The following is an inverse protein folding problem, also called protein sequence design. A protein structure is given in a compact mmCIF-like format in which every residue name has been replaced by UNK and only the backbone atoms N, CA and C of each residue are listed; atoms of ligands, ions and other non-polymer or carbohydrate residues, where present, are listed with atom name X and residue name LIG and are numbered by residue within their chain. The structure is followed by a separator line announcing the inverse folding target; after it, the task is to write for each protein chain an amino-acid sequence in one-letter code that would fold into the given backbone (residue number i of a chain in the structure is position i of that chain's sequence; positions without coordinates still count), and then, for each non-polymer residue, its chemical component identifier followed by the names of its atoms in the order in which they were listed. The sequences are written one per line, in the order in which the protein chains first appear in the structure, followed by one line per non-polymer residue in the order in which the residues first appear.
data_IF_220762491002
#
_entry.id   IF_220762491002
#
_cell.length_a   1.000
_cell.length_b   1.000
_cell.length_c   1.000
_cell.angle_alpha   90.00
_cell.angle_beta   90.00
_cell.angle_gamma   90.00
#
_symmetry.space_group_name_H-M   'P 1'
#
loop_
_entity.id
_entity.type
_entity.pdbx_description
1 polymer ?
#
# COMPACT_ATOMS: atom_id res chain seq x y z
N UNK A 1 -21.02 -22.29 -21.88
CA UNK A 1 -19.95 -22.71 -21.48
C UNK A 1 -20.17 -23.95 -20.34
N UNK A 2 -19.45 -24.63 -20.14
CA UNK A 2 -19.32 -25.82 -19.27
C UNK A 2 -19.05 -25.40 -17.80
N UNK A 3 -19.60 -25.26 -16.99
CA UNK A 3 -19.31 -24.63 -15.42
C UNK A 3 -17.69 -24.34 -15.46
N UNK A 4 -17.78 -25.95 -15.54
CA UNK A 4 -15.75 -26.23 -15.28
C UNK A 4 -14.61 -25.03 -16.03
N UNK A 5 -15.34 -25.08 -17.21
CA UNK A 5 -14.37 -23.80 -18.14
C UNK A 5 -14.62 -22.70 -17.58
N UNK A 6 -15.44 -22.36 -17.33
CA UNK A 6 -15.07 -20.70 -16.66
C UNK A 6 -14.60 -20.44 -15.16
N UNK A 7 -14.73 -21.43 -14.59
CA UNK A 7 -13.71 -21.25 -13.26
C UNK A 7 -12.52 -21.64 -13.48
N UNK A 8 -12.52 -22.12 -14.23
CA UNK A 8 -10.45 -22.34 -15.25
C UNK A 8 -10.43 -21.05 -15.45
N UNK A 9 -11.17 -20.57 -16.24
CA UNK A 9 -10.69 -19.06 -17.05
C UNK A 9 -10.91 -17.98 -15.51
N UNK A 10 -11.77 -17.73 -14.42
CA UNK A 10 -11.55 -16.94 -13.75
C UNK A 10 -10.46 -17.49 -12.79
N UNK A 11 -9.85 -18.47 -12.22
CA UNK A 11 -9.23 -18.41 -11.44
C UNK A 11 -7.34 -17.92 -12.38
N UNK A 12 -7.32 -18.42 -13.72
CA UNK A 12 -6.59 -17.66 -14.51
C UNK A 12 -6.53 -16.28 -14.87
N UNK A 13 -7.34 -15.52 -14.49
CA UNK A 13 -7.25 -14.31 -14.83
C UNK A 13 -6.87 -13.76 -13.67
N UNK A 14 -7.40 -14.27 -12.10
CA UNK A 14 -7.09 -14.11 -10.92
C UNK A 14 -5.81 -14.21 -10.43
N UNK A 15 -4.68 -15.23 -11.42
CA UNK A 15 -3.67 -15.59 -10.83
C UNK A 15 -2.72 -14.32 -11.40
N UNK A 16 -3.33 -14.28 -13.26
CA UNK A 16 -2.63 -13.32 -14.07
C UNK A 16 -2.22 -11.90 -13.19
N UNK A 17 -3.52 -11.59 -13.01
CA UNK A 17 -3.47 -9.99 -12.23
C UNK A 17 -3.01 -9.87 -11.29
N UNK A 18 -2.85 -11.20 -10.15
CA UNK A 18 -2.42 -10.65 -9.14
C UNK A 18 -0.48 -10.96 -9.19
N UNK A 19 -0.43 -12.33 -9.45
CA UNK A 19 0.93 -12.54 -10.12
C UNK A 19 2.17 -11.60 -10.86
N UNK A 20 1.22 -11.28 -11.94
CA UNK A 20 1.94 -10.42 -12.76
C UNK A 20 2.28 -9.24 -12.12
N UNK A 21 1.61 -8.00 -11.74
CA UNK A 21 1.80 -6.85 -11.40
C UNK A 21 2.51 -6.85 -10.26
N UNK A 22 2.54 -7.41 -9.83
CA UNK A 22 3.28 -7.87 -8.23
C UNK A 22 4.93 -8.01 -8.44
N UNK A 23 5.04 -9.53 -8.96
CA UNK A 23 6.50 -10.06 -9.54
C UNK A 23 7.38 -9.12 -10.20
N UNK A 24 6.55 -8.54 -11.48
CA UNK A 24 7.06 -7.27 -12.24
C UNK A 24 7.18 -5.99 -11.78
N UNK A 25 6.69 -5.54 -10.52
CA UNK A 25 7.06 -4.41 -9.77
C UNK A 25 8.08 -4.32 -8.86
N UNK A 26 8.05 -5.59 -8.49
CA UNK A 26 8.75 -5.97 -7.18
C UNK A 26 10.15 -6.08 -7.57
N UNK A 27 10.64 -6.74 -9.11
CA UNK A 27 11.44 -6.84 -9.72
C UNK A 27 12.14 -5.19 -10.38
N UNK A 28 11.12 -4.11 -10.64
CA UNK A 28 11.17 -3.03 -11.59
C UNK A 28 11.94 -2.10 -10.37
N UNK A 29 11.64 -1.99 -9.36
CA UNK A 29 11.44 -1.77 -8.47
C UNK A 29 12.91 -1.86 -7.25
N UNK A 30 13.24 -3.07 -7.52
CA UNK A 30 14.89 -3.59 -6.37
C UNK A 30 15.80 -3.06 -6.54
N UNK A 31 15.95 -2.21 -5.15
CA UNK A 31 17.49 -1.57 -5.30
C UNK A 31 18.63 -2.08 -5.55
N UNK A 32 19.07 -3.26 -5.83
CA UNK A 32 20.03 -3.97 -6.69
C UNK A 32 19.93 -4.51 -8.02
N UNK A 33 18.88 -4.23 -8.30
CA UNK A 33 18.61 -4.86 -9.85
C UNK A 33 19.01 -3.65 -10.92
N UNK A 34 19.85 -3.62 -11.68
CA UNK A 34 19.98 -2.76 -13.08
C UNK A 34 19.05 -2.87 -13.99
N UNK A 35 18.26 -2.20 -14.20
CA UNK A 35 17.36 -2.56 -15.21
C UNK A 35 18.16 -2.32 -16.81
N UNK A 36 18.03 -2.99 -17.88
CA UNK A 36 18.81 -2.83 -19.04
C UNK A 36 18.49 -1.88 -19.56
N UNK A 37 17.33 -0.87 -19.49
CA UNK A 37 16.98 0.04 -20.28
C UNK A 37 17.19 1.09 -19.13
N UNK A 38 18.30 2.28 -19.36
CA UNK A 38 18.85 2.78 -19.10
C UNK A 38 17.77 4.61 -18.41
N UNK A 39 16.21 4.30 -18.70
CA UNK A 39 15.27 5.62 -17.87
C UNK A 39 15.56 4.81 -16.64
N UNK A 40 16.27 5.77 -16.35
CA UNK A 40 16.25 6.00 -14.35
C UNK A 40 14.66 6.45 -13.80
N UNK A 41 13.76 6.94 -14.23
CA UNK A 41 12.63 7.05 -13.48
C UNK A 41 11.55 6.00 -13.27
N UNK A 42 12.01 4.69 -14.00
CA UNK A 42 11.27 3.53 -13.73
C UNK A 42 11.70 2.89 -12.61
N UNK A 43 13.15 2.85 -12.22
CA UNK A 43 13.61 2.52 -10.89
C UNK A 43 13.32 3.27 -9.86
N UNK A 44 12.57 4.24 -9.48
CA UNK A 44 12.37 5.06 -8.60
C UNK A 44 10.81 4.50 -7.84
N UNK A 45 11.02 4.50 -6.34
CA UNK A 45 10.24 4.37 -5.85
C UNK A 45 9.56 5.41 -4.52
N UNK A 46 8.94 5.55 -4.00
CA UNK A 46 8.46 6.69 -2.95
C UNK A 46 9.12 6.03 -1.97
N UNK A 47 9.15 4.28 -1.40
CA UNK A 47 9.42 3.79 -0.24
C UNK A 47 11.09 3.90 -0.30
N UNK A 48 12.05 3.86 -1.02
CA UNK A 48 13.13 3.74 -1.44
C UNK A 48 13.95 5.04 -1.21
N UNK A 49 13.25 5.97 -2.54
CA UNK A 49 13.91 7.37 -3.07
C UNK A 49 13.04 8.23 -2.40
N UNK A 50 11.78 7.94 -2.02
CA UNK A 50 11.17 9.27 -1.50
C UNK A 50 11.18 9.34 0.03
N UNK A 51 11.40 8.41 0.64
CA UNK A 51 11.41 8.38 2.46
C UNK A 51 12.96 7.51 2.56
N UNK A 52 12.97 6.40 2.21
CA UNK A 52 13.85 5.49 3.26
C UNK A 52 15.72 5.98 3.14
N UNK A 53 15.60 6.92 1.77
CA UNK A 53 17.39 7.38 1.62
C UNK A 53 17.16 8.80 2.42
N UNK A 54 16.18 9.62 1.69
CA UNK A 54 16.16 10.85 2.48
C UNK A 54 15.89 11.04 4.15
N UNK A 55 15.34 9.98 4.72
CA UNK A 55 15.20 9.95 6.07
C UNK A 55 16.64 10.03 6.84
N UNK A 56 17.04 8.38 6.18
CA UNK A 56 18.41 7.41 7.11
C UNK A 56 19.73 7.58 6.18
N UNK A 57 19.46 8.64 4.85
CA UNK A 57 20.81 8.83 4.29
C UNK A 57 20.75 10.03 3.90
N UNK A 58 20.36 11.39 4.27
CA UNK A 58 20.00 12.43 4.24
C UNK A 58 21.26 13.58 3.67
N UNK A 59 22.39 13.40 4.04
CA UNK A 59 23.30 14.19 3.82
C UNK A 59 23.33 14.93 5.19
N UNK A 60 24.93 15.41 5.30
CA UNK A 60 25.34 16.20 6.71
C UNK A 60 24.32 17.48 6.92
N UNK A 61 24.11 17.98 5.72
CA UNK A 61 23.54 19.21 5.45
C UNK A 61 22.12 19.31 5.91
N UNK A 62 21.08 18.07 5.59
CA UNK A 62 19.76 17.76 5.53
C UNK A 62 19.47 16.94 6.77
N UNK A 63 20.18 16.82 7.76
CA UNK A 63 19.98 16.03 9.09
C UNK A 63 18.73 17.28 9.69
N UNK A 64 19.19 18.13 9.90
CA UNK A 64 18.28 19.10 10.94
C UNK A 64 16.70 19.57 10.01
N UNK A 65 16.58 19.18 9.06
CA UNK A 65 15.42 19.21 8.06
C UNK A 65 14.38 17.93 7.97
N UNK A 66 15.44 16.67 8.38
CA UNK A 66 15.09 15.34 8.65
C UNK A 66 14.28 15.18 9.82
N UNK A 67 15.22 15.11 10.73
CA UNK A 67 15.38 14.71 12.02
C UNK A 67 14.85 16.16 13.06
N UNK A 68 14.05 15.79 13.96
CA UNK A 68 13.67 16.75 14.57
C UNK A 68 15.25 16.73 15.79
N UNK A 69 15.70 16.08 15.98
CA UNK A 69 17.12 15.70 17.29
C UNK A 69 18.21 15.52 16.44
N UNK A 70 19.26 15.90 15.98
CA UNK A 70 20.68 15.66 15.09
C UNK A 70 21.18 14.48 16.19
N UNK A 71 21.02 14.42 17.51
CA UNK A 71 21.82 13.89 18.94
C UNK A 71 21.47 12.63 18.63
N UNK A 72 19.81 12.38 18.29
CA UNK A 72 19.15 11.42 18.25
C UNK A 72 19.44 10.94 16.84
N UNK A 73 19.64 11.43 16.00
CA UNK A 73 20.01 11.03 14.18
C UNK A 73 21.77 9.98 14.59
N UNK A 74 22.44 10.92 15.08
CA UNK A 74 23.88 10.56 15.32
C UNK A 74 23.79 8.89 16.54
N UNK A 75 23.27 9.55 17.89
CA UNK A 75 22.63 8.09 18.14
C UNK A 75 22.01 7.22 17.45
N UNK A 76 21.33 7.30 16.72
CA UNK A 76 20.86 5.82 15.76
C UNK A 76 22.02 5.44 14.81
N UNK A 77 22.79 6.42 14.00
CA UNK A 77 24.27 6.38 13.47
C UNK A 77 24.97 4.79 14.00
N UNK A 78 25.34 5.73 15.52
CA UNK A 78 26.26 4.81 16.09
C UNK A 78 25.86 3.54 16.66
N UNK A 79 24.47 3.07 15.98
CA UNK A 79 24.07 2.50 16.82
C UNK A 79 23.09 1.95 18.18
N UNK A 80 23.31 3.05 19.17
CA UNK A 80 22.47 3.56 20.34
C UNK A 80 21.52 3.00 20.61
N UNK A 81 20.41 3.15 19.61
CA UNK A 81 18.98 2.57 19.25
C UNK A 81 18.99 2.58 17.93
N UNK A 82 17.91 1.32 17.58
CA UNK A 82 17.78 0.83 16.49
C UNK A 82 16.47 1.05 15.51
N UNK A 83 15.19 1.55 16.24
CA UNK A 83 14.03 1.73 16.24
C UNK A 83 13.70 3.24 16.33
N UNK A 84 13.79 3.84 15.38
CA UNK A 84 13.47 5.71 15.30
C UNK A 84 12.10 5.66 14.30
N UNK A 85 11.34 6.48 15.42
CA UNK A 85 9.85 6.40 15.31
C UNK A 85 9.23 7.40 14.66
N UNK A 86 8.61 7.20 13.63
CA UNK A 86 8.28 8.59 12.87
C UNK A 86 7.28 9.56 13.85
N UNK A 87 7.30 10.65 12.98
CA UNK A 87 6.40 11.86 13.63
C UNK A 87 7.04 12.30 15.27
N UNK A 88 8.22 11.29 15.76
CA UNK A 88 8.96 11.42 17.28
C UNK A 88 10.58 11.74 16.69
N UNK A 89 10.90 11.09 16.18
CA UNK A 89 12.37 10.94 15.77
C UNK A 89 12.58 12.05 14.70
N UNK A 90 12.03 11.71 13.32
CA UNK A 90 11.87 12.19 12.12
C UNK A 90 10.50 12.54 11.60
N UNK A 91 10.85 13.86 10.92
CA UNK A 91 9.66 14.25 9.96
C UNK A 91 9.22 13.26 9.31
N UNK A 92 7.57 12.70 9.06
CA UNK A 92 7.08 11.84 8.10
C UNK A 92 5.78 12.19 7.34
N UNK A 93 5.54 12.59 6.16
CA UNK A 93 4.57 13.13 5.21
C UNK A 93 3.40 12.65 5.45
N UNK A 94 3.65 10.63 5.42
CA UNK A 94 2.32 10.32 5.05
C UNK A 94 1.54 10.29 6.23
N UNK A 95 0.34 9.90 6.53
CA UNK A 95 -0.98 9.82 7.40
C UNK A 95 -0.16 8.59 8.48
N UNK A 96 -0.95 8.21 9.53
CA UNK A 96 -0.64 7.69 10.75
C UNK A 96 -0.01 6.41 10.62
N UNK A 97 -1.39 5.13 9.80
CA UNK A 97 -1.19 4.26 9.39
C UNK A 97 -0.12 3.59 8.42
N UNK A 98 0.37 4.29 7.60
CA UNK A 98 1.36 4.09 6.64
C UNK A 98 2.79 4.61 7.41
N UNK A 99 2.80 5.50 8.47
CA UNK A 99 3.43 5.64 9.31
C UNK A 99 3.72 4.48 10.34
N UNK A 100 2.78 3.63 10.85
CA UNK A 100 2.49 2.60 11.55
C UNK A 100 3.45 1.32 10.65
N UNK A 101 2.99 0.96 9.83
CA UNK A 101 3.65 0.02 9.00
C UNK A 101 4.99 0.15 8.37
N UNK A 102 5.29 1.29 8.60
CA UNK A 102 6.72 2.06 8.15
C UNK A 102 7.94 1.86 8.96
N UNK A 103 7.07 2.31 10.51
CA UNK A 103 7.90 1.97 11.21
C UNK A 103 8.12 0.38 11.88
N UNK A 104 7.20 -0.42 11.81
CA UNK A 104 7.52 -1.53 11.63
C UNK A 104 8.30 -2.15 10.81
N UNK A 105 8.72 -2.05 9.46
CA UNK A 105 9.62 -1.98 8.21
C UNK A 105 10.77 -1.65 8.85
N UNK A 106 11.17 -0.57 9.29
CA UNK A 106 12.36 0.28 9.25
C UNK A 106 13.09 -0.23 10.67
N UNK A 107 11.77 -0.33 11.81
CA UNK A 107 12.78 -1.25 12.97
C UNK A 107 13.41 -2.45 13.12
N UNK A 108 11.85 -3.37 12.24
CA UNK A 108 12.52 -4.63 11.57
C UNK A 108 13.86 -4.66 10.73
N UNK A 109 13.96 -3.67 10.08
CA UNK A 109 15.45 -3.33 9.01
C UNK A 109 16.51 -3.52 9.52
N UNK A 110 16.81 -2.16 10.58
CA UNK A 110 17.49 -1.91 11.21
C UNK A 110 18.12 -2.95 12.28
N UNK A 111 16.79 -3.74 12.98
CA UNK A 111 17.44 -5.02 13.62
C UNK A 111 17.86 -6.08 13.16
N UNK A 112 17.79 -6.42 11.97
CA UNK A 112 18.28 -7.87 11.20
C UNK A 112 19.12 -7.13 10.33
N UNK A 113 19.46 -5.66 10.76
CA UNK A 113 20.87 -5.04 9.07
C UNK A 113 22.13 -4.68 9.92
N UNK A 114 23.02 -4.89 8.87
CA UNK A 114 23.97 -4.32 10.02
C UNK A 114 24.72 -3.01 8.91
N UNK A 115 24.20 -2.86 7.96
CA UNK A 115 24.50 -2.07 6.95
C UNK A 115 22.97 -1.14 6.22
N UNK A 116 23.04 0.50 5.77
CA UNK A 116 21.91 0.97 5.63
C UNK A 116 21.20 0.37 4.09
N UNK A 117 22.47 0.00 3.41
CA UNK A 117 21.69 -0.56 1.90
C UNK A 117 20.89 -1.90 2.32
N UNK A 118 21.54 -2.46 3.14
CA UNK A 118 20.69 -4.14 3.47
C UNK A 118 19.52 -4.06 4.57
N UNK A 119 19.81 -2.73 5.25
CA UNK A 119 18.12 -2.03 5.60
C UNK A 119 16.97 -1.82 4.37
N UNK A 120 17.86 -1.20 3.87
CA UNK A 120 17.00 -0.33 2.60
C UNK A 120 16.18 -1.41 2.14
N UNK A 121 17.09 -2.45 1.32
CA UNK A 121 16.43 -4.34 1.31
C UNK A 121 15.45 -4.85 2.14
N UNK A 122 15.73 -5.30 3.04
CA UNK A 122 14.90 -5.52 4.06
C UNK A 122 13.61 -4.64 4.02
N UNK A 123 13.30 -3.12 4.22
CA UNK A 123 12.88 -2.50 4.17
C UNK A 123 11.64 -2.75 3.45
N UNK A 124 12.24 -2.49 1.91
CA UNK A 124 11.23 -2.29 0.71
C UNK A 124 10.72 -4.08 0.24
N UNK A 125 11.36 -5.08 1.00
CA UNK A 125 10.65 -6.18 0.90
C UNK A 125 9.84 -6.83 1.98
N UNK A 126 9.60 -6.07 2.90
CA UNK A 126 8.51 -5.52 3.90
C UNK A 126 7.63 -4.58 3.26
N UNK A 127 7.96 -4.04 2.77
CA UNK A 127 6.96 -3.31 2.38
C UNK A 127 6.23 -3.53 1.33
N UNK A 128 7.23 -4.23 0.48
CA UNK A 128 6.42 -4.96 -0.82
C UNK A 128 5.55 -5.87 -0.49
N UNK A 129 5.94 -7.04 0.93
CA UNK A 129 4.73 -7.53 0.94
C UNK A 129 3.34 -7.17 1.79
N UNK A 130 3.84 -6.21 2.72
CA UNK A 130 2.42 -5.35 2.53
C UNK A 130 1.50 -5.30 1.94
N UNK A 131 1.88 -4.71 1.00
CA UNK A 131 1.26 -3.67 -0.58
C UNK A 131 0.67 -4.54 -1.19
N UNK A 132 1.61 -5.84 -1.31
CA UNK A 132 1.12 -7.24 -2.13
C UNK A 132 -0.46 -8.14 -1.37
N UNK A 133 0.41 -8.56 -0.26
CA UNK A 133 -1.40 -8.46 0.78
C UNK A 133 -2.13 -7.73 0.33
N UNK A 134 -2.47 -6.91 0.57
CA UNK A 134 -3.55 -5.56 0.26
C UNK A 134 -4.34 -5.61 -1.20
N UNK A 135 -3.31 -5.91 -2.56
CA UNK A 135 -3.94 -6.09 -3.32
C UNK A 135 -4.07 -7.17 -3.36
N UNK A 136 -3.52 -8.59 -3.32
CA UNK A 136 -4.75 -9.94 -3.53
C UNK A 136 -6.13 -9.18 -2.48
N UNK A 137 -5.87 -9.06 -1.81
CA UNK A 137 -7.54 -8.50 -0.78
C UNK A 137 -8.09 -7.21 -2.15
N UNK A 138 -7.63 -6.58 -2.42
CA UNK A 138 -8.38 -5.86 -3.45
C UNK A 138 -8.99 -6.58 -5.16
N UNK A 139 -7.83 -6.67 -5.19
CA UNK A 139 -8.00 -8.18 -6.42
C UNK A 139 -9.44 -8.77 -6.33
N UNK A 140 -9.85 -9.77 -5.21
CA UNK A 140 -10.57 -10.60 -4.72
C UNK A 140 -11.58 -9.96 -4.29
N UNK A 141 -11.67 -8.43 -3.76
CA UNK A 141 -12.98 -7.34 -3.04
C UNK A 141 -13.51 -7.66 -4.56
N UNK A 142 -12.89 -6.96 -5.34
CA UNK A 142 -13.42 -6.31 -6.48
C UNK A 142 -13.83 -7.79 -7.68
N UNK A 143 -13.66 -9.09 -7.46
CA UNK A 143 -13.88 -9.86 -8.22
C UNK A 143 -15.51 -10.23 -7.86
N UNK A 144 -15.17 -9.86 -6.25
CA UNK A 144 -16.74 -9.85 -5.21
C UNK A 144 -17.51 -9.34 -6.04
N UNK A 145 -17.02 -8.11 -5.85
CA UNK A 145 -17.89 -7.00 -6.44
C UNK A 145 -18.83 -7.38 -7.86
N UNK A 146 -17.98 -7.64 -8.90
CA UNK A 146 -18.27 -7.92 -10.12
C UNK A 146 -19.11 -8.90 -10.59
N UNK A 147 -18.69 -10.46 -9.57
CA UNK A 147 -19.64 -11.58 -9.49
C UNK A 147 -20.80 -11.23 -9.24
N UNK A 148 -20.78 -10.82 -7.42
CA UNK A 148 -21.61 -11.07 -6.71
C UNK A 148 -22.99 -9.98 -6.54
N UNK A 149 -22.77 -8.85 -7.10
CA UNK A 149 -23.43 -7.44 -7.08
C UNK A 149 -23.61 -7.01 -8.28
N UNK A 150 -22.61 -6.86 -9.22
CA UNK A 150 -22.30 -6.07 -11.00
C UNK A 150 -23.16 -7.76 -11.93
N UNK A 151 -22.80 -8.27 -11.37
CA UNK A 151 -23.25 -9.89 -12.14
C UNK A 151 -22.55 -9.47 -13.67
N UNK A 152 -21.36 -9.01 -13.75
CA UNK A 152 -20.12 -8.89 -14.66
C UNK A 152 -19.36 -10.38 -15.09
N UNK A 153 -18.66 -10.45 -15.84
CA UNK A 153 -18.03 -11.25 -16.18
C UNK A 153 -16.57 -10.85 -15.29
N UNK A 154 -15.61 -11.34 -15.00
CA UNK A 154 -14.17 -11.45 -14.33
C UNK A 154 -13.17 -11.00 -15.60
N UNK A 155 -13.18 -10.57 -16.38
CA UNK A 155 -12.48 -10.39 -17.21
C UNK A 155 -11.97 -8.95 -16.96
N UNK A 156 -13.02 -8.49 -17.03
CA UNK A 156 -12.74 -7.10 -16.50
C UNK A 156 -11.66 -6.53 -15.42
N UNK A 157 -11.25 -7.51 -14.68
CA UNK A 157 -10.49 -7.55 -13.83
C UNK A 157 -8.99 -7.57 -14.96
N UNK A 158 -8.72 -7.94 -16.48
CA UNK A 158 -7.44 -7.58 -16.70
C UNK A 158 -7.04 -6.13 -16.85
N UNK A 159 -7.78 -5.17 -16.62
CA UNK A 159 -7.53 -3.83 -16.45
C UNK A 159 -6.30 -3.37 -15.59
N UNK A 160 -5.79 -4.60 -14.68
CA UNK A 160 -5.50 -4.42 -13.54
C UNK A 160 -3.66 -4.73 -13.88
N UNK A 161 -3.58 -5.35 -15.61
CA UNK A 161 -3.08 -5.79 -16.05
C UNK A 161 -2.20 -4.29 -16.88
N UNK A 162 -3.07 -3.41 -16.32
CA UNK A 162 -2.37 -1.93 -17.17
C UNK A 162 -0.64 -1.56 -17.01
N UNK A 163 -0.58 -0.78 -17.48
CA UNK A 163 0.86 -0.35 -17.54
C UNK A 163 1.51 0.45 -16.35
N UNK A 164 0.71 1.28 -16.05
CA UNK A 164 0.40 2.52 -14.65
C UNK A 164 0.48 1.32 -13.19
N UNK A 165 -0.48 0.67 -13.24
CA UNK A 165 -0.61 -0.50 -12.10
C UNK A 165 0.64 -1.72 -12.24
N UNK A 166 1.25 -1.94 -13.60
CA UNK A 166 1.66 -2.97 -13.27
C UNK A 166 3.27 -2.31 -12.61
N UNK A 167 3.59 -1.09 -13.15
CA UNK A 167 4.85 -0.16 -12.60
C UNK A 167 4.67 0.20 -11.27
N UNK A 168 3.48 0.69 -10.82
CA UNK A 168 3.28 1.36 -9.41
C UNK A 168 2.48 0.87 -8.60
N UNK A 169 2.69 -0.84 -8.58
CA UNK A 169 2.13 -1.84 -7.99
C UNK A 169 2.97 -2.26 -6.65
N UNK A 170 4.16 -1.70 -6.46
CA UNK A 170 4.81 -1.64 -5.36
C UNK A 170 5.53 -0.24 -5.13
N UNK A 171 5.15 0.29 -5.51
CA UNK A 171 5.93 1.90 -5.96
C UNK A 171 5.65 2.86 -4.45
N UNK A 172 4.19 2.23 -3.77
CA UNK A 172 3.42 3.74 -2.56
C UNK A 172 2.46 2.45 -2.23
N UNK A 173 1.82 3.28 -1.09
CA UNK A 173 1.01 2.92 -0.07
C UNK A 173 -0.62 2.83 -0.75
N UNK A 174 -1.10 3.97 -2.06
CA UNK A 174 -2.23 4.07 -2.32
C UNK A 174 -2.60 2.34 -2.92
N UNK A 175 -2.27 1.22 -3.31
CA UNK A 175 -3.03 0.05 -2.77
C UNK A 175 -3.39 -0.65 -1.52
N UNK A 176 -2.73 -0.05 -0.74
CA UNK A 176 -3.22 -0.55 0.68
C UNK A 176 -4.20 0.53 1.02
N UNK A 177 -4.38 1.84 0.71
CA UNK A 177 -5.65 2.51 0.90
C UNK A 177 -7.08 2.44 -0.27
N UNK A 178 -6.87 2.05 -0.90
CA UNK A 178 -7.75 1.14 -2.08
C UNK A 178 -8.55 -0.08 -1.51
N UNK A 179 -7.28 -0.76 -1.03
CA UNK A 179 -7.48 -2.36 -0.72
C UNK A 179 -8.47 -1.64 0.60
N UNK A 180 -8.51 -1.47 1.07
CA UNK A 180 -9.00 -1.03 2.72
C UNK A 180 -10.34 -0.11 2.69
N UNK A 181 -10.30 0.88 1.30
CA UNK A 181 -11.43 1.34 0.60
C UNK A 181 -12.37 0.46 -0.06
N UNK A 182 -11.66 -0.35 -0.91
CA UNK A 182 -12.91 -1.05 -1.36
C UNK A 182 -13.52 -2.48 -0.56
N UNK A 183 -12.69 -2.71 0.19
CA UNK A 183 -13.24 -3.92 1.35
C UNK A 183 -14.35 -3.27 2.33
N UNK A 184 -14.17 -2.06 2.53
CA UNK A 184 -15.43 -1.50 3.53
C UNK A 184 -16.43 -1.10 2.72
N UNK A 185 -16.61 -0.66 1.48
CA UNK A 185 -17.14 -0.52 0.76
C UNK A 185 -18.26 -2.01 -0.10
N UNK A 186 -17.47 -3.18 -0.19
CA UNK A 186 -18.08 -4.04 -0.32
C UNK A 186 -18.78 -4.55 1.11
N UNK A 187 -18.48 -4.89 1.87
CA UNK A 187 -19.06 -4.79 3.35
C UNK A 187 -20.87 -4.30 3.14
N UNK A 188 -20.53 -3.05 3.19
CA UNK A 188 -22.05 -2.35 3.18
C UNK A 188 -22.63 -2.82 1.71
N UNK A 189 -22.21 -2.74 0.77
CA UNK A 189 -22.73 -3.30 -0.26
C UNK A 189 -23.56 -4.75 -0.26
N UNK A 190 -22.99 -6.05 0.45
CA UNK A 190 -23.49 -7.08 0.71
C UNK A 190 -24.53 -7.35 1.47
N UNK A 191 -24.64 -5.86 2.49
CA UNK A 191 -26.39 -6.09 3.01
C UNK A 191 -26.34 -6.84 4.11
N UNK A 192 -25.18 -7.58 4.34
CA UNK A 192 -25.56 -8.27 5.65
C UNK A 192 -26.25 -7.69 7.23
N UNK A 193 -27.58 -7.72 7.22
CA UNK A 193 -28.52 -7.38 8.87
C UNK A 193 -27.37 -7.13 10.04
N UNK A 194 -26.37 -7.45 10.00
CA UNK A 194 -25.80 -7.31 11.26
C UNK A 194 -25.12 -5.83 11.55
N UNK A 195 -25.02 -5.69 12.50
CA UNK A 195 -24.69 -4.37 13.64
C UNK A 195 -22.84 -4.34 13.29
N UNK A 196 -22.67 -5.70 13.48
CA UNK A 196 -20.71 -5.56 13.36
C UNK A 196 -20.41 -5.16 12.10
N UNK A 197 -21.19 -5.06 10.67
CA UNK A 197 -20.79 -5.28 9.69
C UNK A 197 -20.22 -3.33 9.13
N UNK A 198 -21.29 -2.56 9.58
CA UNK A 198 -21.39 -1.13 9.60
C UNK A 198 -19.79 -0.42 10.13
N UNK A 199 -19.41 -1.18 11.79
CA UNK A 199 -19.00 -0.97 12.17
C UNK A 199 -17.22 -1.01 11.64
N UNK A 200 -17.57 -2.60 11.17
CA UNK A 200 -15.84 -2.92 10.93
C UNK A 200 -15.86 -2.08 8.91
N UNK A 201 -16.90 -1.92 8.55
CA UNK A 201 -16.24 -0.96 7.42
C UNK A 201 -16.25 0.27 7.76
N UNK A 202 -16.68 0.92 8.47
CA UNK A 202 -16.33 2.31 9.03
C UNK A 202 -14.94 2.23 9.45
N UNK A 203 -14.58 1.00 10.15
CA UNK A 203 -12.92 1.16 10.69
C UNK A 203 -12.19 0.72 9.45
N UNK A 204 -12.54 0.21 8.51
CA UNK A 204 -11.59 -0.04 6.79
C UNK A 204 -11.66 1.37 6.57
N UNK A 205 -12.55 1.78 6.19
CA UNK A 205 -12.63 3.47 5.37
C UNK A 205 -11.73 4.38 6.69
N UNK A 206 -11.71 4.33 7.77
CA UNK A 206 -11.06 5.07 8.82
C UNK A 206 -9.38 4.31 8.21
N UNK A 207 -9.03 3.35 8.43
CA UNK A 207 -7.77 3.28 8.12
C UNK A 207 -7.07 3.41 6.54
N UNK A 208 -8.00 3.20 5.67
CA UNK A 208 -8.06 3.95 4.57
C UNK A 208 -8.07 5.36 4.61
N UNK A 209 -8.20 5.86 5.44
CA UNK A 209 -8.18 7.34 4.87
C UNK A 209 -6.34 8.04 6.25
N UNK A 210 -6.15 6.81 6.68
CA UNK A 210 -5.12 6.93 7.86
C UNK A 210 -4.04 6.43 7.19
N UNK A 211 -4.27 5.77 5.72
CA UNK A 211 -3.57 5.15 4.30
C UNK A 211 -3.43 6.56 3.60
N UNK A 212 -4.00 7.29 2.94
CA UNK A 212 -3.80 8.48 2.35
C UNK A 212 -5.41 9.14 2.56
N UNK A 213 -5.10 10.25 2.85
CA UNK A 213 -5.97 11.29 3.01
C UNK A 213 -7.21 11.22 1.59
N UNK A 214 -6.79 11.34 0.58
CA UNK A 214 -7.67 11.09 -0.51
C UNK A 214 -9.09 10.29 -0.39
N UNK A 215 -9.05 8.96 -0.06
CA UNK A 215 -10.12 8.46 0.37
C UNK A 215 -11.24 8.54 1.11
N UNK A 216 -10.98 10.24 1.64
CA UNK A 216 -11.91 10.48 2.70
C UNK A 216 -13.07 10.86 1.79
N UNK A 217 -13.21 11.03 0.26
CA UNK A 217 -14.15 11.33 -0.31
C UNK A 217 -15.37 10.17 -0.39
N UNK A 218 -14.85 8.94 -0.16
CA UNK A 218 -15.77 7.88 -0.17
C UNK A 218 -17.08 8.16 1.12
N UNK A 219 -16.25 8.40 2.09
CA UNK A 219 -17.07 8.58 3.51
C UNK A 219 -17.64 10.01 3.08
N UNK A 220 -17.43 11.11 2.14
CA UNK A 220 -17.96 12.24 1.88
C UNK A 220 -19.18 11.97 1.43
N UNK A 221 -19.18 10.83 -0.09
CA UNK A 221 -20.02 10.53 -0.28
C UNK A 221 -21.11 9.69 0.25
N UNK A 222 -20.89 9.14 1.52
CA UNK A 222 -21.76 8.54 2.20
C UNK A 222 -22.58 9.28 3.10
N UNK A 223 -21.91 10.12 3.92
CA UNK A 223 -22.82 11.47 4.58
C UNK A 223 -23.84 12.28 4.01
N UNK A 224 -23.49 12.60 2.40
CA UNK A 224 -24.23 13.50 1.15
C UNK A 224 -25.13 12.64 1.22
N UNK A 225 -24.95 11.20 0.53
CA UNK A 225 -26.23 10.20 0.69
C UNK A 225 -26.85 9.81 1.57
N UNK A 226 -26.56 10.13 2.69
CA UNK A 226 -27.83 10.19 4.07
C UNK A 226 -28.09 11.12 4.34
N UNK A 227 -27.83 12.33 4.30
CA UNK A 227 -28.70 13.65 4.68
C UNK A 227 -29.63 13.88 3.18
N UNK A 228 -29.38 13.51 1.77
CA UNK A 228 -30.51 13.44 1.05
C UNK A 228 -31.52 12.43 0.74
N UNK A 229 -31.26 11.45 1.27
CA UNK A 229 -32.61 10.47 1.82
C UNK A 229 -33.19 10.90 2.94
N UNK A 230 -32.75 12.07 4.00
CA UNK A 230 -33.78 11.92 5.29
C UNK A 230 -34.48 13.12 4.69
N UNK A 231 -34.26 13.58 3.65
CA UNK A 231 -34.77 15.38 3.32
C UNK A 231 -35.72 14.57 2.35
N UNK A 232 -36.10 14.14 1.67
CA UNK A 232 -37.02 13.54 0.66
C UNK A 232 -37.89 12.10 1.45
#
# INVERSE_FOLDING_TARGET
MKPAKERLITLFILILTIIGPVALSIYIHMPRVELPVKYTGLKYSDILNGLFNPIFNPGMDKIGERWFSTEKYYGFKNGSYKCPIPYVDYKFEYPPFTGLLWYISTCTAFKYSTSIDEAALINYYIQSAFIALFYVLLVYSLYLILRDILRIKSLRLLILLLPSTVVYMIYNWDIIAASLAVVGTLLITKGGRGRVQPLLAGLLHGLSISTKILTAGIVYYYIVKYVSTREA
#
